data_IF_360135680838
#
_entry.id   IF_360135680838
#
_cell.length_a   1.000
_cell.length_b   1.000
_cell.length_c   1.000
_cell.angle_alpha   90.00
_cell.angle_beta   90.00
_cell.angle_gamma   90.00
#
_symmetry.space_group_name_H-M   'P 1'
#
loop_
_entity.id
_entity.type
_entity.pdbx_description
1 polymer ?
#
# COMPACT_ATOMS: atom_id res chain seq x y z
N UNK A 1 0.19 19.44 -3.24
CA UNK A 1 0.53 18.18 -3.50
C UNK A 1 0.95 18.00 -4.53
N UNK A 2 2.02 17.38 -4.97
CA UNK A 2 3.15 17.48 -6.29
C UNK A 2 3.00 15.92 -7.02
N UNK A 3 2.30 16.11 -7.68
CA UNK A 3 2.82 14.50 -8.37
C UNK A 3 3.58 14.67 -9.06
N UNK A 4 4.32 13.04 -8.48
CA UNK A 4 5.46 12.77 -9.13
C UNK A 4 5.63 11.66 -10.34
N UNK A 5 4.69 10.99 -9.89
CA UNK A 5 4.57 9.49 -11.21
C UNK A 5 2.93 9.64 -11.67
N UNK A 6 2.74 9.43 -12.79
CA UNK A 6 1.47 8.62 -13.57
C UNK A 6 1.49 7.60 -14.11
N UNK A 7 1.15 6.64 -14.07
CA UNK A 7 0.97 5.35 -14.82
C UNK A 7 -0.84 4.64 -15.14
N UNK A 8 -1.20 4.91 -16.39
CA UNK A 8 -2.60 4.31 -16.30
C UNK A 8 -2.45 2.84 -16.94
N UNK A 9 -3.47 1.90 -17.01
CA UNK A 9 -3.59 0.53 -17.30
C UNK A 9 -4.31 0.51 -17.99
N UNK A 10 -5.12 -0.04 -18.72
CA UNK A 10 -6.10 -0.74 -19.35
C UNK A 10 -6.64 -2.26 -19.29
N UNK A 11 -8.05 -2.38 -18.53
CA UNK A 11 -8.24 -3.56 -18.35
C UNK A 11 -9.91 -3.72 -18.72
N UNK A 12 -9.86 -5.10 -19.28
CA UNK A 12 -11.03 -5.44 -20.56
C UNK A 12 -12.72 -6.45 -19.04
N UNK A 13 -12.64 -5.24 -18.76
CA UNK A 13 -13.84 -5.32 -17.53
C UNK A 13 -14.81 -4.45 -17.38
N UNK A 14 -16.22 -4.98 -16.58
CA UNK A 14 -16.87 -4.11 -15.92
C UNK A 14 -16.23 -2.96 -15.13
N UNK A 15 -16.50 -1.53 -15.44
CA UNK A 15 -16.64 -0.97 -13.81
C UNK A 15 -16.67 -1.29 -12.19
N UNK A 16 -17.63 -1.91 -12.30
CA UNK A 16 -17.84 -1.95 -10.77
C UNK A 16 -16.60 -3.22 -9.99
N UNK A 17 -16.40 -4.23 -11.48
CA UNK A 17 -15.45 -5.51 -10.86
C UNK A 17 -14.42 -4.29 -10.76
N UNK A 18 -13.74 -3.82 -11.49
CA UNK A 18 -12.49 -3.22 -11.50
C UNK A 18 -12.29 -2.25 -9.90
N UNK A 19 -13.13 -1.90 -9.75
CA UNK A 19 -13.39 -1.08 -8.43
C UNK A 19 -13.71 -1.91 -7.36
N UNK A 20 -14.24 -3.26 -7.88
CA UNK A 20 -13.96 -3.73 -6.22
C UNK A 20 -13.57 -4.21 -5.67
N UNK A 21 -12.07 -4.84 -5.81
CA UNK A 21 -11.00 -5.70 -5.97
C UNK A 21 -10.12 -4.66 -5.03
N UNK A 22 -9.88 -4.19 -3.30
CA UNK A 22 -9.51 -3.23 -2.34
C UNK A 22 -7.79 -3.10 -3.26
N UNK A 23 -7.32 -1.68 -3.37
CA UNK A 23 -5.90 -1.86 -3.53
C UNK A 23 -5.14 -2.42 -2.88
N UNK A 24 -4.41 -3.56 -3.81
CA UNK A 24 -3.47 -4.28 -3.16
C UNK A 24 -4.08 -5.37 -2.68
N UNK A 25 -5.04 -6.26 -3.11
CA UNK A 25 -5.60 -7.46 -2.66
C UNK A 25 -4.33 -8.47 -1.95
N UNK A 26 -3.70 -8.78 -2.51
CA UNK A 26 -2.34 -9.52 -1.55
C UNK A 26 -0.94 -8.60 -1.78
N UNK A 27 -0.83 -8.13 -0.68
CA UNK A 27 0.22 -6.98 -0.39
C UNK A 27 1.64 -8.06 -0.35
N UNK A 28 1.51 -9.23 -0.85
CA UNK A 28 3.20 -9.49 -0.36
C UNK A 28 3.52 -10.03 -2.17
N UNK A 29 2.50 -10.31 -2.86
CA UNK A 29 2.58 -9.97 -4.15
C UNK A 29 2.59 -8.80 -4.80
N UNK A 30 3.04 -7.85 -4.60
CA UNK A 30 2.90 -6.39 -5.27
C UNK A 30 4.13 -5.89 -4.72
N UNK A 31 3.97 -5.75 -3.37
CA UNK A 31 5.27 -5.35 -2.41
C UNK A 31 6.15 -6.36 -2.26
N UNK A 32 7.00 -6.84 -3.56
CA UNK A 32 8.16 -7.70 -3.33
C UNK A 32 9.56 -7.46 -2.95
N UNK A 33 9.76 -6.02 -2.83
CA UNK A 33 10.97 -5.42 -2.41
C UNK A 33 11.45 -4.83 -3.31
N UNK A 34 12.51 -4.49 -3.12
CA UNK A 34 13.40 -3.82 -4.93
C UNK A 34 14.76 -2.88 -4.16
N UNK A 35 15.76 -3.74 -3.82
CA UNK A 35 17.53 -3.61 -3.49
C UNK A 35 17.23 -3.65 -1.75
N UNK A 36 17.85 -3.05 -0.88
CA UNK A 36 17.42 -2.95 0.64
C UNK A 36 16.10 -2.94 0.68
N UNK A 37 14.73 -2.54 0.07
CA UNK A 37 13.24 -2.82 0.68
C UNK A 37 12.92 -4.17 1.07
N UNK A 38 12.67 -4.37 1.77
CA UNK A 38 12.01 -5.51 2.85
C UNK A 38 10.67 -6.00 1.58
N UNK A 39 10.54 -7.08 0.91
CA UNK A 39 9.76 -7.66 0.81
C UNK A 39 8.29 -7.44 2.16
N UNK A 40 7.38 -7.19 1.47
CA UNK A 40 5.97 -7.35 2.71
C UNK A 40 5.71 -8.76 2.96
N UNK A 41 5.71 -9.10 4.11
CA UNK A 41 5.61 -10.36 4.90
C UNK A 41 4.34 -10.33 5.33
N UNK A 42 3.14 -9.33 4.66
CA UNK A 42 2.01 -9.60 4.70
C UNK A 42 1.30 -8.90 6.06
N UNK A 43 0.08 -8.83 6.30
CA UNK A 43 -0.40 -8.25 7.53
C UNK A 43 -0.25 -8.30 8.88
N UNK A 44 0.11 -7.48 9.45
CA UNK A 44 0.07 -7.54 11.25
C UNK A 44 -1.62 -7.49 11.62
N UNK A 45 -1.84 -6.83 11.39
CA UNK A 45 -3.57 -6.12 12.03
C UNK A 45 -4.38 -5.78 10.79
N UNK A 46 -5.48 -5.72 11.08
CA UNK A 46 -6.06 -4.85 10.13
C UNK A 46 -7.40 -4.66 10.88
N UNK A 47 -8.01 -3.19 10.39
CA UNK A 47 -9.00 -2.84 10.82
C UNK A 47 -9.71 -2.23 9.86
N UNK A 48 -10.81 -2.73 9.55
CA UNK A 48 -12.44 -1.95 8.43
C UNK A 48 -11.26 -1.86 7.10
N UNK A 49 -10.61 -2.57 6.95
CA UNK A 49 -10.22 -2.64 5.24
C UNK A 49 -10.63 -2.59 4.80
N UNK A 50 -10.65 -1.80 3.29
CA UNK A 50 -11.74 -1.45 2.48
C UNK A 50 -12.61 -0.77 2.70
N UNK A 51 -12.60 -0.42 4.07
CA UNK A 51 -13.28 1.32 4.16
C UNK A 51 -12.78 2.06 4.26
N UNK A 52 -13.45 3.50 4.48
CA UNK A 52 -12.84 4.75 4.74
C UNK A 52 -12.64 5.19 6.29
N UNK A 53 -11.18 5.51 6.07
CA UNK A 53 -10.36 5.44 7.34
C UNK A 53 -10.63 3.95 7.84
N UNK A 54 -10.17 2.72 7.44
CA UNK A 54 -10.25 1.80 7.43
C UNK A 54 -8.43 1.51 7.22
N UNK A 55 -7.91 0.36 7.97
CA UNK A 55 -6.39 0.67 8.13
C UNK A 55 -5.62 -0.87 7.96
N UNK A 56 -4.78 -0.74 7.63
CA UNK A 56 -3.39 -2.16 7.81
C UNK A 56 -2.23 -1.73 8.30
N UNK A 57 -1.60 -3.07 9.21
CA UNK A 57 -0.16 -2.74 9.47
C UNK A 57 0.78 -3.61 8.64
N UNK A 58 1.39 -2.94 8.09
CA UNK A 58 2.14 -4.01 7.26
C UNK A 58 3.38 -4.79 8.05
N UNK A 59 4.11 -6.06 7.55
CA UNK A 59 4.95 -6.55 8.19
C UNK A 59 5.70 -6.82 6.87
N UNK A 60 7.59 -6.52 7.69
CA UNK A 60 8.55 -6.57 6.95
C UNK A 60 9.66 -6.29 7.35
N UNK A 61 10.85 -7.64 6.90
CA UNK A 61 11.70 -8.20 8.20
C UNK A 61 11.35 -8.53 9.44
N UNK A 62 10.33 -9.36 9.68
CA UNK A 62 9.98 -10.25 10.65
C UNK A 62 9.24 -8.89 11.80
N UNK A 63 9.13 -7.87 11.25
CA UNK A 63 8.71 -6.33 12.08
C UNK A 63 7.67 -5.73 11.89
N UNK A 64 7.01 -4.79 12.29
CA UNK A 64 6.03 -3.85 11.54
C UNK A 64 7.20 -2.58 10.73
N UNK A 65 6.60 -2.81 9.36
CA UNK A 65 7.51 -2.13 8.45
C UNK A 65 6.39 -0.58 8.34
N UNK A 66 5.31 -0.57 8.33
CA UNK A 66 4.48 0.53 7.86
C UNK A 66 3.19 0.40 8.11
N UNK A 67 2.29 1.41 8.44
CA UNK A 67 0.66 1.17 8.19
C UNK A 67 0.25 1.98 7.37
N UNK A 68 -0.70 1.17 6.60
CA UNK A 68 -1.16 1.80 5.20
C UNK A 68 -3.02 2.08 5.66
N UNK A 69 -3.29 3.52 5.47
CA UNK A 69 -4.71 3.93 5.70
C UNK A 69 -5.17 4.73 5.03
N UNK A 70 -6.62 3.86 4.59
CA UNK A 70 -7.58 4.56 3.61
C UNK A 70 -7.82 5.92 4.15
N UNK A 71 -7.85 7.04 3.54
CA UNK A 71 -8.07 8.26 3.37
C UNK A 71 -10.03 8.67 2.70
N UNK A 72 -9.67 8.23 1.38
CA UNK A 72 -10.90 8.40 0.78
C UNK A 72 -11.27 7.44 -0.54
N UNK A 73 -12.43 6.92 -0.13
CA UNK A 73 -12.81 5.79 -1.29
C UNK A 73 -14.33 6.57 -1.57
N UNK A 74 -14.48 6.56 -2.94
CA UNK A 74 -15.77 6.59 -3.90
C UNK A 74 -15.82 5.26 -4.80
N UNK A 75 -16.83 4.69 -4.27
CA UNK A 75 -17.59 3.42 -5.31
C UNK A 75 -17.76 3.99 -6.82
N UNK A 76 -17.24 3.29 -7.42
CA UNK A 76 -16.49 2.76 -8.88
C UNK A 76 -16.24 4.10 -9.58
N UNK A 77 -15.15 4.78 -8.86
CA UNK A 77 -14.44 6.03 -8.98
C UNK A 77 -13.00 6.07 -8.70
N UNK A 78 -12.48 6.25 -7.82
CA UNK A 78 -11.23 6.44 -6.68
C UNK A 78 -10.86 6.23 -5.57
N UNK A 79 -10.04 5.47 -5.31
CA UNK A 79 -9.62 5.44 -3.57
C UNK A 79 -8.43 5.88 -3.99
N UNK A 80 -8.05 6.57 -2.72
CA UNK A 80 -7.25 7.62 -1.73
C UNK A 80 -6.69 7.04 -0.97
N UNK A 81 -5.40 6.29 -0.47
CA UNK A 81 -4.62 5.74 0.42
C UNK A 81 -3.76 6.33 0.92
N UNK A 82 -2.61 6.93 2.36
CA UNK A 82 -1.56 6.98 1.91
C UNK A 82 -1.08 5.08 3.15
N UNK A 83 0.40 5.47 3.16
CA UNK A 83 1.79 4.29 3.35
C UNK A 83 2.08 5.94 4.78
N UNK A 84 2.01 5.51 5.88
CA UNK A 84 2.48 6.37 7.32
C UNK A 84 3.30 5.30 8.03
N UNK A 85 3.67 5.92 8.69
CA UNK A 85 4.18 5.58 10.23
C UNK A 85 5.32 4.07 9.67
N UNK A 86 5.97 4.40 9.06
CA UNK A 86 6.97 3.58 8.50
C UNK A 86 8.38 3.40 10.06
N UNK A 87 8.26 2.35 10.21
CA UNK A 87 9.48 1.61 11.27
C UNK A 87 10.21 1.40 11.15
N UNK A 88 11.13 1.45 9.89
CA UNK A 88 12.39 1.44 9.27
C UNK A 88 12.84 2.73 9.35
N UNK A 89 13.91 2.77 10.67
CA UNK A 89 15.34 3.75 10.48
C UNK A 89 15.94 3.99 9.07
N UNK A 90 16.46 2.51 8.62
CA UNK A 90 17.11 2.07 7.60
C UNK A 90 17.03 2.43 6.15
N UNK A 91 15.91 3.09 6.28
CA UNK A 91 15.52 3.81 4.59
C UNK A 91 16.45 5.30 4.59
N UNK A 92 17.18 5.70 5.61
CA UNK A 92 17.77 6.71 5.37
C UNK A 92 19.30 6.71 5.76
N UNK A 93 19.94 5.71 5.31
CA UNK A 93 21.28 5.73 5.33
C UNK A 93 21.92 4.72 4.62
N UNK A 94 22.05 4.80 3.65
CA UNK A 94 23.36 4.42 2.63
C UNK A 94 23.88 5.26 1.68
N UNK A 95 23.77 6.79 2.38
CA UNK A 95 25.06 7.68 1.96
C UNK A 95 25.62 7.89 3.38
N UNK A 96 26.61 8.64 3.15
CA UNK A 96 28.18 8.19 4.26
C UNK A 96 27.90 6.42 4.54
N UNK A 97 29.28 6.04 4.43
CA UNK A 97 30.54 6.60 4.27
C UNK A 97 31.51 6.01 2.81
#
# INVERSE_FOLDING_TARGET
MKISSTKRIGVSCEVSIAYRAPIYLDVKKIMTGYGPLPASEGVIKEVNWGEKKGYRILRGFGKEFCKETIIEKENNKYWKYELNEFKNQSFFFYYQS
#
